data_IF_583816787934
#
_entry.id   IF_583816787934
#
_cell.length_a   1.000
_cell.length_b   1.000
_cell.length_c   1.000
_cell.angle_alpha   90.00
_cell.angle_beta   90.00
_cell.angle_gamma   90.00
#
_symmetry.space_group_name_H-M   'P 1'
#
loop_
_entity.id
_entity.type
_entity.pdbx_description
1 polymer ?
#
# COMPACT_ATOMS: atom_id res chain seq x y z
N UNK A 1 -10.14 -15.58 -42.52
CA UNK A 1 -8.75 -15.67 -41.51
C UNK A 1 -8.36 -14.14 -41.05
N UNK A 2 -8.23 -13.82 -39.74
CA UNK A 2 -8.24 -12.82 -39.73
C UNK A 2 -6.53 -12.42 -39.08
N UNK A 3 -5.91 -11.17 -39.52
CA UNK A 3 -4.59 -11.04 -38.91
C UNK A 3 -4.55 -11.03 -37.37
N UNK A 4 -3.38 -10.92 -36.84
CA UNK A 4 -2.61 -11.51 -35.58
C UNK A 4 -3.47 -9.81 -35.21
N UNK A 5 -2.54 -8.72 -35.83
CA UNK A 5 -3.06 -7.32 -35.11
C UNK A 5 -4.01 -7.00 -35.33
N UNK A 6 -5.42 -7.75 -35.76
CA UNK A 6 -6.81 -7.32 -35.69
C UNK A 6 -7.68 -8.03 -34.68
N UNK A 7 -7.17 -8.81 -33.59
CA UNK A 7 -8.34 -9.67 -32.95
C UNK A 7 -7.39 -9.82 -31.58
N UNK A 8 -8.37 -9.96 -30.40
CA UNK A 8 -8.06 -10.14 -29.27
C UNK A 8 -7.23 -11.07 -28.65
N UNK A 9 -6.42 -11.68 -28.18
CA UNK A 9 -5.82 -12.69 -28.02
C UNK A 9 -6.69 -13.60 -26.68
N UNK A 10 -7.12 -13.04 -25.84
CA UNK A 10 -8.31 -13.52 -24.37
C UNK A 10 -9.32 -12.43 -24.63
N UNK A 11 -10.44 -12.72 -24.58
CA UNK A 11 -11.82 -12.25 -24.28
C UNK A 11 -12.31 -12.80 -22.75
N UNK A 12 -12.89 -11.83 -22.42
CA UNK A 12 -13.39 -12.18 -21.13
C UNK A 12 -15.46 -11.49 -21.36
N UNK A 13 -16.16 -12.62 -21.22
CA UNK A 13 -17.51 -11.92 -22.12
C UNK A 13 -17.77 -11.78 -21.29
N UNK A 14 -19.03 -11.09 -21.43
CA UNK A 14 -20.63 -10.09 -20.66
C UNK A 14 -20.03 -9.82 -19.15
N UNK A 15 -18.68 -9.82 -18.70
CA UNK A 15 -18.15 -9.52 -17.17
C UNK A 15 -19.55 -8.08 -17.17
N UNK A 16 -19.76 -7.94 -15.76
CA UNK A 16 -19.66 -7.24 -14.75
C UNK A 16 -18.74 -6.57 -13.97
N UNK A 17 -18.28 -5.10 -14.70
CA UNK A 17 -17.17 -4.33 -14.19
C UNK A 17 -17.57 -3.31 -13.12
N UNK A 18 -16.96 -3.85 -12.54
CA UNK A 18 -16.90 -2.50 -10.98
C UNK A 18 -15.15 -1.80 -11.14
N UNK A 19 -15.09 -0.60 -11.30
CA UNK A 19 -13.57 0.07 -11.30
C UNK A 19 -14.33 1.72 -11.50
N UNK A 20 -13.17 2.23 -10.55
CA UNK A 20 -13.59 4.13 -9.78
C UNK A 20 -13.72 4.72 -11.08
N UNK A 21 -12.87 4.52 -12.14
CA UNK A 21 -12.93 5.41 -13.55
C UNK A 21 -14.28 5.01 -14.56
N UNK A 22 -14.20 3.58 -14.40
CA UNK A 22 -15.06 3.21 -15.55
C UNK A 22 -16.33 3.22 -14.99
N UNK A 23 -16.66 3.25 -13.92
CA UNK A 23 -18.27 3.20 -13.02
C UNK A 23 -18.46 1.43 -12.89
N UNK A 24 -19.89 1.35 -13.30
CA UNK A 24 -20.46 0.16 -12.97
C UNK A 24 -20.97 -0.26 -14.12
N UNK A 25 -20.74 -1.32 -14.68
CA UNK A 25 -20.72 -1.19 -16.22
C UNK A 25 -20.94 -3.44 -16.84
N UNK A 26 -21.49 -3.20 -18.08
CA UNK A 26 -21.25 -4.41 -18.59
C UNK A 26 -20.59 -4.70 -19.65
N UNK A 27 -19.98 -5.55 -20.33
CA UNK A 27 -19.28 -5.11 -21.29
C UNK A 27 -18.34 -6.46 -21.39
N UNK A 28 -17.83 -6.64 -22.42
CA UNK A 28 -16.56 -7.76 -22.87
C UNK A 28 -15.46 -6.83 -22.65
N UNK A 29 -14.18 -7.55 -22.32
CA UNK A 29 -12.79 -7.12 -22.04
C UNK A 29 -12.10 -8.23 -22.78
N UNK A 30 -11.62 -7.35 -24.03
CA UNK A 30 -10.35 -8.03 -24.71
C UNK A 30 -8.47 -7.71 -24.36
N UNK A 31 -7.59 -8.61 -23.96
CA UNK A 31 -6.71 -8.49 -23.69
C UNK A 31 -6.17 -8.88 -25.08
N UNK A 32 -5.08 -8.32 -24.93
CA UNK A 32 -3.71 -8.55 -26.25
C UNK A 32 -2.36 -8.16 -25.67
N UNK A 33 -1.24 -8.82 -26.10
CA UNK A 33 0.18 -8.72 -25.43
C UNK A 33 0.44 -8.79 -23.70
N UNK A 34 -0.83 -9.10 -22.90
CA UNK A 34 -0.80 -8.91 -21.49
C UNK A 34 -1.25 -7.74 -21.51
N UNK A 35 -2.03 -6.84 -21.82
CA UNK A 35 -2.38 -5.48 -21.99
C UNK A 35 -3.87 -5.40 -22.09
N UNK A 36 -4.63 -4.67 -21.69
CA UNK A 36 -6.31 -4.70 -22.27
C UNK A 36 -6.24 -3.48 -23.05
N UNK A 37 -6.59 -4.20 -23.95
CA UNK A 37 -7.14 -4.05 -25.47
C UNK A 37 -8.25 -3.06 -25.61
N UNK A 38 -9.05 -3.55 -25.00
CA UNK A 38 -10.59 -2.38 -24.73
C UNK A 38 -11.56 -3.49 -23.95
N UNK A 39 -12.29 -1.95 -23.37
CA UNK A 39 -14.25 -2.79 -23.08
C UNK A 39 -15.04 -1.95 -23.79
N UNK A 40 -15.62 -3.24 -24.41
CA UNK A 40 -16.78 -2.73 -25.23
C UNK A 40 -17.38 -4.40 -25.23
N UNK A 41 -17.93 -4.03 -26.75
CA UNK A 41 -18.53 -5.44 -27.64
C UNK A 41 -18.05 -5.96 -28.58
N UNK A 42 -17.22 -7.36 -28.04
CA UNK A 42 -16.38 -8.61 -28.79
C UNK A 42 -17.23 -9.53 -29.65
N UNK A 43 -16.94 -9.56 -30.50
CA UNK A 43 -17.42 -10.67 -31.58
C UNK A 43 -16.50 -10.46 -33.30
N UNK A 44 -17.90 -11.01 -33.87
CA UNK A 44 -17.42 -10.96 -35.25
C UNK A 44 -17.98 -9.86 -35.97
N UNK A 45 -17.53 -9.09 -36.94
CA UNK A 45 -17.76 -7.78 -37.33
C UNK A 45 -18.25 -8.14 -38.49
N UNK A 46 -17.54 -9.78 -39.19
CA UNK A 46 -18.66 -9.95 -40.88
C UNK A 46 -20.53 -9.91 -40.69
N UNK A 47 -20.90 -10.73 -38.83
CA UNK A 47 -22.16 -11.03 -38.77
C UNK A 47 -22.92 -9.99 -37.54
N UNK A 48 -22.46 -9.13 -36.86
CA UNK A 48 -22.94 -8.21 -36.03
C UNK A 48 -22.53 -7.32 -36.12
N UNK A 49 -23.20 -6.10 -35.45
CA UNK A 49 -22.81 -5.10 -36.27
C UNK A 49 -22.25 -4.60 -34.72
N UNK A 50 -21.94 -2.87 -34.71
CA UNK A 50 -21.07 -2.56 -33.39
C UNK A 50 -19.65 -3.26 -32.58
N UNK A 51 -18.73 -4.39 -33.63
CA UNK A 51 -18.03 -4.73 -32.78
C UNK A 51 -16.79 -3.98 -32.53
N UNK A 52 -16.51 -3.92 -31.13
CA UNK A 52 -14.99 -2.96 -30.60
C UNK A 52 -13.59 -3.86 -30.62
N UNK A 53 -14.14 -5.27 -30.28
CA UNK A 53 -13.15 -6.12 -30.56
C UNK A 53 -13.28 -7.37 -30.96
N UNK A 54 -12.65 -7.48 -32.17
CA UNK A 54 -12.44 -8.79 -32.64
C UNK A 54 -12.15 -10.08 -32.18
N UNK A 55 -13.11 -11.08 -32.30
CA UNK A 55 -12.51 -12.14 -31.69
C UNK A 55 -12.41 -13.55 -33.04
N UNK A 56 -11.20 -13.99 -33.03
CA UNK A 56 -10.53 -15.08 -34.02
C UNK A 56 -10.69 -16.19 -33.33
N UNK A 57 -10.17 -17.51 -34.56
CA UNK A 57 -9.88 -18.44 -34.34
C UNK A 57 -8.77 -18.58 -33.28
N UNK A 58 -8.13 -17.76 -32.69
CA UNK A 58 -6.62 -17.63 -32.09
C UNK A 58 -7.20 -16.83 -30.53
N UNK A 59 -8.61 -16.24 -30.17
CA UNK A 59 -8.76 -16.10 -29.12
C UNK A 59 -8.97 -16.66 -28.00
N UNK A 60 -8.60 -16.67 -26.96
CA UNK A 60 -9.12 -17.65 -25.78
C UNK A 60 -10.11 -16.90 -25.06
N UNK A 61 -11.16 -17.18 -24.72
CA UNK A 61 -12.26 -16.99 -23.58
C UNK A 61 -12.64 -17.67 -22.28
N UNK A 62 -12.59 -16.32 -21.36
CA UNK A 62 -13.07 -16.44 -20.16
C UNK A 62 -14.49 -16.09 -20.09
N UNK A 63 -15.51 -16.84 -19.36
CA UNK A 63 -16.98 -16.47 -19.02
C UNK A 63 -16.80 -15.95 -17.68
N UNK A 64 -17.36 -14.59 -18.01
CA UNK A 64 -17.54 -13.50 -17.27
C UNK A 64 -18.80 -13.11 -16.92
N UNK A 65 -19.82 -14.27 -17.37
CA UNK A 65 -21.46 -14.43 -17.35
C UNK A 65 -21.41 -14.69 -15.64
N UNK A 66 -22.13 -13.87 -14.95
CA UNK A 66 -22.55 -14.40 -13.25
C UNK A 66 -21.41 -13.94 -12.72
N UNK A 67 -20.49 -13.46 -13.03
CA UNK A 67 -18.94 -12.77 -12.00
C UNK A 67 -19.36 -11.46 -11.94
N UNK A 68 -18.50 -10.68 -11.17
CA UNK A 68 -18.03 -9.19 -10.88
C UNK A 68 -16.42 -9.14 -11.31
N UNK A 69 -15.87 -8.63 -12.26
CA UNK A 69 -14.68 -8.12 -12.84
C UNK A 69 -14.30 -6.81 -12.14
N UNK A 70 -13.17 -6.67 -11.44
CA UNK A 70 -12.33 -5.44 -10.53
C UNK A 70 -10.98 -5.85 -11.33
N UNK A 71 -10.36 -4.55 -11.29
CA UNK A 71 -9.12 -4.43 -11.10
C UNK A 71 -7.88 -5.50 -9.99
N UNK A 72 -7.38 -5.91 -10.40
CA UNK A 72 -6.25 -6.35 -9.58
C UNK A 72 -5.93 -5.08 -8.28
N UNK A 73 -6.14 -6.14 -7.34
CA UNK A 73 -5.84 -4.93 -5.64
C UNK A 73 -4.06 -4.63 -5.41
N UNK A 74 -3.70 -3.48 -5.27
CA UNK A 74 -2.42 -2.70 -4.98
C UNK A 74 -2.33 -2.57 -4.02
N UNK A 75 -1.61 -3.43 -2.66
CA UNK A 75 -1.35 -3.11 -1.22
C UNK A 75 -0.03 -2.70 -1.38
N UNK A 76 0.27 -1.52 -0.75
CA UNK A 76 1.05 -0.94 -1.10
C UNK A 76 1.84 -0.50 0.75
N UNK A 77 1.22 -1.34 1.53
CA UNK A 77 1.99 -1.04 2.86
C UNK A 77 2.52 -2.68 3.39
N UNK A 78 3.26 -3.44 2.84
CA UNK A 78 3.63 -4.76 2.57
C UNK A 78 4.92 -4.26 3.29
N UNK A 79 5.21 -5.44 4.98
CA UNK A 79 6.37 -5.96 5.12
C UNK A 79 6.97 -7.49 4.76
N UNK A 80 7.81 -7.19 3.80
CA UNK A 80 8.58 -8.70 3.00
C UNK A 80 9.13 -9.35 4.20
N UNK A 81 8.00 -9.85 4.84
CA UNK A 81 8.39 -10.62 6.18
C UNK A 81 8.94 -12.14 5.79
N UNK A 82 7.76 -12.73 5.05
CA UNK A 82 7.83 -14.50 4.60
C UNK A 82 6.93 -14.10 3.32
N UNK A 83 7.98 -14.93 2.35
CA UNK A 83 7.74 -15.39 0.91
C UNK A 83 6.45 -15.47 0.65
N UNK A 84 5.80 -16.54 1.68
CA UNK A 84 4.27 -16.97 1.73
C UNK A 84 3.04 -16.03 1.76
N UNK A 85 3.59 -15.03 1.82
CA UNK A 85 2.84 -13.54 2.24
C UNK A 85 1.77 -13.57 0.32
N UNK A 86 3.10 -13.75 -0.24
CA UNK A 86 2.76 -13.50 -1.67
C UNK A 86 1.48 -14.68 -2.22
N UNK A 87 1.73 -15.67 -1.69
CA UNK A 87 -0.03 -16.44 -1.86
C UNK A 87 -0.92 -16.22 -1.19
N UNK A 88 -0.78 -15.84 0.01
CA UNK A 88 -1.85 -15.39 0.87
C UNK A 88 -2.54 -13.88 -0.19
N UNK A 89 -1.97 -13.09 -0.14
CA UNK A 89 -2.02 -12.06 -1.27
C UNK A 89 -2.61 -12.36 -2.58
N UNK A 90 -2.09 -13.18 -3.68
CA UNK A 90 -2.92 -13.46 -4.69
C UNK A 90 -4.22 -13.84 -4.85
N UNK A 91 -4.33 -15.01 -3.46
CA UNK A 91 -5.39 -15.37 -3.45
C UNK A 91 -6.82 -14.30 -2.83
N UNK A 92 -6.25 -13.82 -2.30
CA UNK A 92 -6.76 -12.51 -1.99
C UNK A 92 -7.57 -11.74 -3.12
N UNK A 93 -6.89 -11.18 -4.93
CA UNK A 93 -6.83 -10.51 -5.69
C UNK A 93 -6.11 -9.62 -5.55
N UNK A 94 -5.28 -9.33 -4.43
CA UNK A 94 -3.63 -8.90 -4.79
C UNK A 94 -2.94 -9.05 -5.75
N UNK A 95 -2.73 -8.06 -6.84
CA UNK A 95 -1.68 -8.54 -7.35
C UNK A 95 -0.32 -7.41 -8.04
N UNK A 96 -0.38 -6.47 -6.93
CA UNK A 96 0.54 -5.70 -6.66
C UNK A 96 0.93 -5.20 -5.47
N UNK A 97 2.42 -5.77 -5.06
CA UNK A 97 2.94 -5.64 -3.67
C UNK A 97 3.84 -4.54 -3.62
N UNK A 98 3.93 -3.50 -2.70
CA UNK A 98 4.56 -2.27 -2.56
C UNK A 98 4.98 -2.29 -1.03
N UNK A 99 6.08 -2.49 -1.15
CA UNK A 99 6.94 -2.26 0.73
C UNK A 99 8.03 -2.47 0.77
N UNK A 100 8.31 -3.27 2.14
CA UNK A 100 9.97 -3.21 2.20
C UNK A 100 9.99 -4.34 2.85
N UNK A 101 11.43 -5.38 3.16
CA UNK A 101 12.25 -5.83 4.07
C UNK A 101 12.91 -7.10 3.84
N UNK A 102 13.47 -7.49 4.53
CA UNK A 102 14.43 -8.56 3.71
C UNK A 102 14.32 -9.89 4.42
N UNK A 103 13.30 -10.60 4.53
CA UNK A 103 12.68 -11.15 5.75
C UNK A 103 12.60 -11.22 6.48
N UNK A 104 12.54 -12.24 8.07
CA UNK A 104 12.28 -12.26 9.18
C UNK A 104 13.32 -11.25 9.80
N UNK A 105 14.02 -10.76 9.35
CA UNK A 105 14.54 -9.95 10.32
C UNK A 105 13.93 -8.59 11.00
N UNK A 106 14.90 -8.23 12.56
CA UNK A 106 13.81 -7.14 13.25
C UNK A 106 13.29 -6.18 12.95
N UNK A 107 14.20 -5.62 12.32
CA UNK A 107 14.20 -4.08 11.31
C UNK A 107 13.06 -4.31 10.46
N UNK A 108 12.51 -5.43 9.75
CA UNK A 108 11.07 -5.38 9.07
C UNK A 108 10.29 -6.34 9.45
N UNK A 109 10.50 -7.05 10.27
CA UNK A 109 9.43 -6.89 11.50
C UNK A 109 8.88 -5.97 11.90
N UNK A 110 9.70 -4.42 11.88
CA UNK A 110 9.09 -3.47 12.18
C UNK A 110 8.94 -1.99 11.07
N UNK A 111 9.52 -2.32 9.90
CA UNK A 111 9.55 -1.44 9.39
C UNK A 111 9.25 -2.04 7.15
N UNK A 112 8.52 -1.34 7.14
CA UNK A 112 8.81 -1.19 5.21
C UNK A 112 9.67 -0.92 4.47
N UNK A 113 11.16 -1.55 4.91
CA UNK A 113 12.56 -0.97 4.33
C UNK A 113 13.51 -1.75 3.97
N UNK A 114 13.32 -1.76 2.94
CA UNK A 114 14.99 -2.48 2.01
C UNK A 114 15.91 -2.18 2.12
N UNK A 115 17.04 -2.24 3.14
CA UNK A 115 17.92 -1.22 3.25
C UNK A 115 18.90 -1.69 2.78
N UNK A 116 19.75 -0.29 1.66
CA UNK A 116 20.89 -0.35 1.31
C UNK A 116 20.85 -1.32 -0.57
N UNK A 117 21.71 -1.01 -1.23
CA UNK A 117 21.93 -1.41 -2.66
C UNK A 117 22.17 -3.16 -2.94
N UNK A 118 22.97 -3.76 -1.78
CA UNK A 118 22.53 -4.78 -1.82
C UNK A 118 21.59 -6.43 -1.55
N UNK A 119 20.66 -5.33 -0.46
CA UNK A 119 19.56 -6.41 0.25
C UNK A 119 18.58 -5.83 -1.00
N UNK A 120 18.55 -4.47 -1.51
CA UNK A 120 17.17 -4.05 -3.15
C UNK A 120 17.28 -4.68 -4.37
N UNK A 121 18.73 -5.52 -4.71
CA UNK A 121 19.23 -5.99 -5.81
C UNK A 121 18.74 -7.76 -5.32
N UNK A 122 18.95 -8.03 -3.96
CA UNK A 122 18.71 -9.34 -3.67
C UNK A 122 16.84 -9.46 -3.62
N UNK A 123 16.61 -8.63 -2.90
CA UNK A 123 15.02 -8.61 -3.06
C UNK A 123 14.32 -8.79 -4.51
N UNK A 124 15.19 -8.12 -5.50
CA UNK A 124 14.30 -8.16 -6.67
C UNK A 124 14.84 -9.83 -7.72
N UNK A 125 16.28 -10.16 -7.14
CA UNK A 125 16.11 -11.28 -7.72
C UNK A 125 14.79 -12.72 -6.97
N UNK A 126 14.39 -12.13 -5.42
CA UNK A 126 14.38 -13.43 -5.15
C UNK A 126 12.69 -13.43 -5.33
N UNK A 127 12.12 -11.94 -6.07
CA UNK A 127 10.41 -11.96 -6.67
C UNK A 127 10.24 -12.03 -8.03
N UNK A 128 11.51 -12.48 -8.14
CA UNK A 128 11.44 -13.07 -10.11
C UNK A 128 10.61 -14.50 -10.47
N UNK A 129 10.56 -14.92 -9.62
CA UNK A 129 9.37 -16.24 -9.67
C UNK A 129 8.04 -16.02 -9.18
N UNK A 130 7.47 -15.30 -8.78
CA UNK A 130 6.35 -14.64 -8.17
C UNK A 130 5.15 -13.91 -9.50
N UNK A 131 3.98 -14.68 -10.30
CA UNK A 131 3.10 -13.82 -10.78
C UNK A 131 2.42 -12.46 -10.36
N UNK A 132 3.33 -11.93 -10.14
CA UNK A 132 3.21 -10.36 -8.77
C UNK A 132 3.90 -9.41 -9.63
N UNK A 133 3.24 -8.23 -9.59
CA UNK A 133 3.78 -7.13 -9.29
C UNK A 133 4.59 -6.29 -7.92
N UNK A 134 5.97 -5.78 -7.93
CA UNK A 134 6.31 -5.60 -6.65
C UNK A 134 7.02 -4.15 -7.05
N UNK A 135 7.03 -3.38 -5.29
CA UNK A 135 7.76 -2.22 -5.56
C UNK A 135 8.53 -2.34 -4.31
N UNK A 136 10.00 -1.99 -3.83
CA UNK A 136 10.98 -1.72 -2.92
C UNK A 136 11.15 -0.67 -2.40
N UNK A 137 10.53 0.26 -1.27
CA UNK A 137 10.54 0.97 -0.59
C UNK A 137 12.13 0.69 0.22
N UNK A 138 13.52 2.08 -0.24
CA UNK A 138 14.29 1.33 0.75
C UNK A 138 14.17 2.76 1.79
N UNK A 139 15.35 2.44 3.04
CA UNK A 139 15.21 3.50 4.38
C UNK A 139 15.66 4.69 3.94
N UNK A 140 14.26 5.40 4.32
CA UNK A 140 14.29 6.99 4.09
C UNK A 140 15.05 7.89 5.26
N UNK A 141 15.44 7.13 6.53
CA UNK A 141 15.83 7.78 7.67
C UNK A 141 17.76 8.07 7.72
N UNK A 142 18.08 9.18 7.09
CA UNK A 142 19.27 9.87 7.02
C UNK A 142 18.91 11.44 7.18
N UNK A 143 19.98 11.60 8.02
CA UNK A 143 19.73 13.51 7.42
C UNK A 143 20.41 13.96 6.26
N UNK A 144 21.27 13.43 5.48
CA UNK A 144 21.84 13.57 4.32
C UNK A 144 21.53 12.53 3.54
N UNK A 145 21.53 13.06 2.12
CA UNK A 145 20.72 12.49 0.87
C UNK A 145 21.70 11.80 -0.09
N UNK A 146 22.76 11.38 0.40
CA UNK A 146 23.79 10.77 -0.80
C UNK A 146 23.59 9.02 -0.31
N UNK A 147 23.30 8.79 0.74
CA UNK A 147 22.73 7.30 1.16
C UNK A 147 21.76 7.02 1.02
N UNK A 148 20.37 7.77 0.80
CA UNK A 148 19.14 7.32 0.08
C UNK A 148 19.24 7.70 -1.56
N UNK A 149 19.94 8.34 -2.06
CA UNK A 149 19.94 8.80 -3.37
C UNK A 149 20.67 7.35 -4.16
N UNK A 150 21.88 6.56 -3.20
CA UNK A 150 22.11 4.96 -3.26
C UNK A 150 21.42 4.25 -3.66
N UNK A 151 20.18 4.43 -2.15
CA UNK A 151 19.60 3.62 -2.82
C UNK A 151 18.09 2.98 -4.03
N UNK A 152 17.80 4.66 -4.14
CA UNK A 152 16.86 5.00 -5.15
C UNK A 152 17.47 4.05 -6.36
N UNK A 153 19.05 4.52 -6.36
CA UNK A 153 19.70 3.94 -7.64
C UNK A 153 19.69 2.79 -7.90
N UNK A 154 19.73 1.71 -6.48
CA UNK A 154 19.41 0.34 -6.97
C UNK A 154 18.48 -0.04 -7.35
N UNK A 155 17.73 0.91 -7.51
CA UNK A 155 16.61 0.27 -8.05
C UNK A 155 15.46 0.39 -6.88
N UNK A 156 15.28 0.82 -5.94
CA UNK A 156 13.67 1.45 -4.50
C UNK A 156 13.00 2.14 -5.74
N UNK A 157 11.48 2.11 -5.37
CA UNK A 157 10.57 2.36 -6.02
C UNK A 157 9.97 3.95 -4.71
N UNK A 158 10.80 3.77 -3.79
CA UNK A 158 10.54 4.76 -2.64
C UNK A 158 11.10 4.81 -2.03
N UNK A 159 10.58 5.44 -0.24
CA UNK A 159 11.34 5.74 0.61
C UNK A 159 10.50 5.15 2.19
N UNK A 160 10.65 4.82 2.67
CA UNK A 160 10.33 4.52 3.96
C UNK A 160 10.97 5.30 5.63
N UNK A 161 10.32 6.59 5.49
CA UNK A 161 10.76 7.12 6.52
C UNK A 161 9.91 6.25 8.32
N UNK A 162 10.83 5.84 9.52
CA UNK A 162 9.73 4.94 10.25
C UNK A 162 10.46 5.66 11.47
N UNK A 163 9.81 5.63 12.56
CA UNK A 163 9.83 6.18 14.04
C UNK A 163 11.25 4.74 14.40
N UNK A 164 11.15 3.82 14.40
CA UNK A 164 12.41 2.98 14.86
C UNK A 164 13.76 3.21 14.36
N UNK A 165 13.50 4.08 13.37
CA UNK A 165 14.66 4.34 12.61
C UNK A 165 15.06 6.07 12.97
N UNK A 166 14.29 6.71 13.80
CA UNK A 166 14.06 8.31 13.64
C UNK A 166 13.40 9.11 12.66
N UNK A 167 12.03 9.51 12.37
CA UNK A 167 11.37 10.32 12.18
C UNK A 167 11.47 11.68 12.37
N UNK A 168 12.54 12.25 12.48
CA UNK A 168 12.97 13.73 13.17
C UNK A 168 12.62 14.19 11.96
N UNK A 169 12.38 15.74 11.62
CA UNK A 169 12.25 16.30 11.14
C UNK A 169 13.59 16.88 10.22
N UNK A 170 14.55 16.67 10.49
CA UNK A 170 15.78 16.51 9.57
C UNK A 170 16.02 15.46 8.40
N UNK A 171 15.64 14.25 8.87
CA UNK A 171 15.22 12.85 8.44
C UNK A 171 13.80 12.94 7.14
N UNK A 172 12.84 13.53 7.77
CA UNK A 172 11.74 14.03 6.90
C UNK A 172 12.34 15.16 5.56
N UNK A 173 12.88 15.94 5.98
CA UNK A 173 13.64 16.71 5.03
C UNK A 173 14.45 16.38 3.94
N UNK A 174 15.10 15.54 4.61
CA UNK A 174 16.36 14.88 3.45
C UNK A 174 15.57 13.60 2.05
N UNK A 175 15.12 13.08 3.28
CA UNK A 175 14.12 11.87 2.32
C UNK A 175 13.04 12.93 0.88
N UNK A 176 12.34 13.87 1.73
CA UNK A 176 11.87 14.64 0.61
C UNK A 176 12.43 14.90 -0.25
N UNK A 177 13.23 15.78 -0.18
CA UNK A 177 14.65 16.75 -1.05
C UNK A 177 14.79 15.59 -2.18
N UNK A 178 15.25 13.85 -1.79
CA UNK A 178 15.79 13.36 -2.66
C UNK A 178 14.73 12.67 -3.28
N UNK A 179 13.40 12.21 -2.78
CA UNK A 179 12.30 11.91 -3.30
C UNK A 179 11.72 12.60 -4.56
N UNK A 180 11.81 14.09 -4.38
CA UNK A 180 11.57 15.25 -5.78
C UNK A 180 12.64 15.57 -6.61
N UNK A 181 14.05 14.64 -6.26
CA UNK A 181 14.93 14.82 -6.97
C UNK A 181 14.86 13.25 -8.02
N UNK A 182 14.46 12.45 -7.62
CA UNK A 182 14.14 11.23 -8.22
C UNK A 182 12.91 10.70 -8.51
N UNK A 183 11.97 11.40 -8.30
CA UNK A 183 10.62 11.42 -8.93
C UNK A 183 10.32 9.96 -8.16
N UNK A 184 9.98 9.93 -6.80
CA UNK A 184 9.52 8.77 -6.33
C UNK A 184 8.49 9.00 -5.26
N UNK A 185 8.32 8.15 -4.38
CA UNK A 185 7.25 8.84 -3.19
C UNK A 185 7.96 8.50 -2.02
N UNK A 186 7.52 9.39 -1.10
CA UNK A 186 8.00 8.84 0.43
C UNK A 186 6.73 8.29 1.44
N UNK A 187 6.98 7.45 2.03
CA UNK A 187 6.08 6.46 3.30
C UNK A 187 6.70 7.15 4.37
N UNK A 188 5.86 7.24 5.16
CA UNK A 188 6.18 7.99 6.75
C UNK A 188 5.21 7.44 7.74
N UNK A 189 5.77 6.58 8.89
CA UNK A 189 5.19 5.93 9.83
C UNK A 189 5.95 7.36 11.05
N UNK A 190 5.10 8.44 11.34
CA UNK A 190 5.80 9.24 12.22
C UNK A 190 5.92 9.26 14.01
N UNK A 191 6.61 9.97 14.05
CA UNK A 191 7.08 10.13 15.82
C UNK A 191 5.55 9.74 16.78
N UNK A 192 5.74 8.86 17.02
CA UNK A 192 4.47 8.32 18.17
C UNK A 192 4.72 9.04 19.64
N UNK A 193 6.03 8.95 20.13
CA UNK A 193 6.76 9.81 21.09
C UNK A 193 7.19 11.43 21.46
N UNK A 194 6.54 12.09 20.63
CA UNK A 194 6.81 13.49 20.21
C UNK A 194 7.76 13.73 20.76
N UNK A 195 9.16 12.61 20.66
CA UNK A 195 10.06 13.40 20.51
C UNK A 195 11.05 14.15 20.33
N UNK A 196 11.00 14.39 18.97
CA UNK A 196 11.17 15.63 18.52
C UNK A 196 10.41 16.90 18.04
N UNK A 197 8.99 16.76 18.52
CA UNK A 197 8.18 17.61 18.33
C UNK A 197 6.85 17.02 17.92
N UNK A 198 5.76 17.99 18.28
CA UNK A 198 4.21 16.96 17.81
C UNK A 198 3.73 17.05 15.96
N UNK A 199 2.77 16.63 16.02
CA UNK A 199 2.46 16.27 14.40
C UNK A 199 2.33 17.75 14.04
N UNK A 200 2.54 18.75 14.50
CA UNK A 200 2.40 20.05 13.68
C UNK A 200 4.15 20.62 13.55
N UNK A 201 4.85 20.11 14.03
CA UNK A 201 6.35 20.30 13.59
C UNK A 201 6.32 19.46 12.53
N UNK A 202 5.69 18.01 12.44
CA UNK A 202 6.20 17.62 11.13
C UNK A 202 5.50 17.79 10.22
N UNK A 203 4.51 17.94 9.88
CA UNK A 203 3.69 18.75 9.27
C UNK A 203 4.26 19.65 8.57
N UNK A 204 5.53 21.12 9.00
CA UNK A 204 6.29 22.31 9.04
C UNK A 204 7.21 21.40 8.36
N UNK A 205 7.55 20.49 8.96
CA UNK A 205 9.04 19.67 7.65
C UNK A 205 8.80 18.79 6.85
N UNK A 206 7.63 18.73 6.73
CA UNK A 206 7.09 18.51 5.41
C UNK A 206 6.97 19.73 4.27
N UNK A 207 6.83 20.49 4.97
CA UNK A 207 7.04 21.19 4.23
C UNK A 207 6.02 21.59 2.81
N UNK A 208 5.05 21.31 2.57
CA UNK A 208 3.94 20.66 1.68
C UNK A 208 4.45 20.01 0.49
N UNK A 209 5.52 19.43 0.64
CA UNK A 209 5.63 18.37 -0.39
C UNK A 209 4.90 17.07 -0.46
N UNK A 210 4.70 16.54 -1.23
CA UNK A 210 3.82 15.16 -1.35
C UNK A 210 4.13 14.29 -0.41
N UNK A 211 3.38 13.16 0.10
CA UNK A 211 3.91 12.28 1.32
C UNK A 211 2.76 11.69 1.42
N UNK A 212 2.98 10.17 1.45
CA UNK A 212 2.25 9.21 1.98
C UNK A 212 2.13 8.88 3.61
N UNK A 213 1.20 9.17 4.01
CA UNK A 213 0.92 8.82 5.72
C UNK A 213 0.65 7.33 5.51
N UNK A 214 1.22 6.49 6.23
CA UNK A 214 0.91 5.24 6.48
C UNK A 214 0.09 5.41 7.85
N UNK A 215 -1.30 4.32 7.54
CA UNK A 215 -2.14 4.12 9.18
C UNK A 215 -2.26 5.48 9.70
N UNK A 216 -3.35 6.07 9.16
CA UNK A 216 -3.30 7.53 9.21
C UNK A 216 -3.84 7.99 10.54
N UNK A 217 -4.71 6.93 10.83
CA UNK A 217 -5.57 7.15 12.27
C UNK A 217 -4.45 6.94 13.52
N UNK A 218 -3.18 6.19 13.21
CA UNK A 218 -2.68 6.07 14.55
C UNK A 218 -2.05 4.60 15.00
N UNK A 219 -3.11 3.83 15.46
CA UNK A 219 -2.97 2.66 15.76
C UNK A 219 -1.51 2.10 15.61
N UNK A 220 -1.71 2.14 14.12
CA UNK A 220 -0.30 1.15 13.85
C UNK A 220 0.81 1.99 13.81
N UNK A 221 0.76 3.47 14.55
CA UNK A 221 1.58 4.35 15.11
C UNK A 221 1.72 5.68 14.01
N UNK A 222 2.36 6.67 15.07
CA UNK A 222 2.46 7.77 14.56
C UNK A 222 2.20 8.94 15.62
N UNK A 223 1.99 10.04 15.50
CA UNK A 223 2.32 11.22 16.69
C UNK A 223 0.84 11.05 17.69
N UNK A 224 1.07 11.02 19.06
CA UNK A 224 -0.17 10.10 19.98
C UNK A 224 -0.34 11.50 20.53
N UNK A 225 -1.44 12.31 20.43
CA UNK A 225 -2.61 11.41 19.86
C UNK A 225 -3.49 11.85 18.68
N UNK A 226 -2.55 12.66 18.06
CA UNK A 226 -3.83 13.56 17.09
C UNK A 226 -2.83 13.25 15.66
N UNK A 227 -1.91 12.62 15.19
CA UNK A 227 -1.21 12.42 13.60
C UNK A 227 -2.55 12.32 12.84
N UNK A 228 -3.98 11.99 13.45
CA UNK A 228 -5.15 11.69 12.04
C UNK A 228 -5.65 13.45 11.53
N UNK A 229 -5.23 14.22 11.94
CA UNK A 229 -5.27 15.73 12.03
C UNK A 229 -4.54 15.87 10.40
N UNK A 230 -3.40 14.79 10.18
CA UNK A 230 -2.66 15.10 8.98
C UNK A 230 -3.28 14.60 7.86
N UNK A 231 -4.15 13.88 7.68
CA UNK A 231 -5.39 14.07 6.78
C UNK A 231 -6.20 15.26 6.17
N UNK A 232 -6.20 16.28 7.05
CA UNK A 232 -6.67 17.57 6.10
C UNK A 232 -5.54 18.47 5.75
N UNK A 233 -3.95 17.85 5.15
CA UNK A 233 -3.60 18.70 4.06
C UNK A 233 -3.54 18.49 3.10
N UNK A 234 -3.45 19.35 1.84
CA UNK A 234 -3.55 19.09 0.76
C UNK A 234 -2.65 18.47 -0.18
N UNK A 235 -1.27 18.23 0.35
CA UNK A 235 -0.30 17.58 -0.06
C UNK A 235 0.37 15.56 0.30
N UNK A 236 -0.80 15.20 1.52
CA UNK A 236 -1.10 14.22 2.12
C UNK A 236 -1.78 13.19 1.46
N UNK A 237 -1.00 12.24 1.28
CA UNK A 237 -2.20 10.90 0.37
C UNK A 237 -2.15 10.10 1.74
N UNK A 238 -3.84 10.13 2.30
CA UNK A 238 -3.28 9.20 3.35
C UNK A 238 -4.03 7.86 3.41
N UNK A 239 -3.37 6.88 4.31
CA UNK A 239 -3.78 5.71 4.09
C UNK A 239 -3.84 4.96 5.60
N UNK A 240 -5.05 4.23 5.78
CA UNK A 240 -5.03 3.18 6.58
C UNK A 240 -4.69 1.80 6.48
N UNK A 241 -4.47 1.38 7.44
CA UNK A 241 -4.19 0.01 7.84
C UNK A 241 -5.52 -1.00 8.43
N UNK A 242 -5.21 -2.51 7.97
CA UNK A 242 -6.67 -3.31 8.00
C UNK A 242 -7.11 -3.16 9.45
N UNK A 243 -5.81 -4.07 10.57
CA UNK A 243 -6.88 -4.27 11.63
C UNK A 243 -7.81 -3.54 12.27
N UNK A 244 -7.58 -2.35 11.97
CA UNK A 244 -8.92 -1.24 12.75
C UNK A 244 -10.09 -1.03 12.00
N UNK A 245 -10.18 -1.62 10.46
CA UNK A 245 -11.26 -2.03 9.75
C UNK A 245 -11.76 -3.13 9.53
N UNK A 246 -13.40 -2.46 9.90
CA UNK A 246 -14.49 -1.30 10.64
C UNK A 246 -13.85 -1.84 12.08
N UNK A 247 -14.05 -0.88 12.60
CA UNK A 247 -14.38 -0.40 14.07
C UNK A 247 -15.45 -1.24 15.05
N UNK A 248 -15.09 -2.35 15.89
CA UNK A 248 -15.76 -3.80 16.12
C UNK A 248 -15.24 -3.56 17.57
N UNK A 249 -16.41 -4.39 18.12
CA UNK A 249 -16.84 -4.43 19.53
C UNK A 249 -15.30 -5.40 20.27
N UNK A 250 -14.49 -5.95 19.60
CA UNK A 250 -13.52 -6.82 19.33
C UNK A 250 -11.60 -5.88 19.35
N UNK A 251 -12.27 -4.64 18.70
CA UNK A 251 -11.18 -4.20 17.72
C UNK A 251 -10.21 -3.41 18.97
N UNK A 252 -10.45 -3.06 20.21
CA UNK A 252 -9.84 -1.77 21.07
C UNK A 252 -8.85 -2.79 21.85
N UNK A 253 -9.82 -4.19 22.30
CA UNK A 253 -9.62 -5.15 23.04
C UNK A 253 -8.16 -6.02 22.46
N UNK A 254 -8.43 -5.99 21.09
CA UNK A 254 -7.19 -6.64 20.08
C UNK A 254 -5.82 -6.16 20.35
N UNK A 255 -5.97 -4.78 19.88
CA UNK A 255 -5.22 -4.02 19.96
C UNK A 255 -4.49 -3.70 20.75
N UNK A 256 -4.91 -3.21 21.84
CA UNK A 256 -4.82 -2.99 22.97
C UNK A 256 -3.32 -4.29 23.55
N UNK A 257 -3.62 -5.40 23.24
CA UNK A 257 -2.85 -6.62 23.58
C UNK A 257 -2.02 -6.81 22.92
N UNK A 258 -2.54 -6.37 21.54
CA UNK A 258 -0.99 -6.95 20.24
C UNK A 258 0.18 -5.49 20.71
N UNK A 259 -1.03 -4.17 20.77
CA UNK A 259 0.55 -3.51 21.04
C UNK A 259 1.44 -3.85 22.02
N UNK A 260 1.33 -4.55 23.57
CA UNK A 260 1.76 -4.87 24.52
C UNK A 260 2.61 -5.78 24.22
N UNK A 261 2.16 -6.81 23.64
CA UNK A 261 3.17 -7.33 22.52
C UNK A 261 3.71 -7.36 22.04
N UNK A 262 3.71 -6.79 21.04
CA UNK A 262 5.14 -6.09 19.48
C UNK A 262 5.68 -5.07 20.61
N UNK A 263 5.42 -4.07 21.35
CA UNK A 263 6.39 -3.50 21.95
C UNK A 263 7.34 -4.08 23.33
N UNK A 264 6.81 -5.80 24.04
CA UNK A 264 7.45 -5.96 25.19
C UNK A 264 7.06 -5.28 26.19
N UNK A 265 6.16 -4.77 25.94
CA UNK A 265 5.50 -3.55 27.62
C UNK A 265 5.34 -4.61 28.66
N UNK A 266 4.59 -3.95 30.13
CA UNK A 266 4.39 -4.86 30.77
C UNK A 266 2.97 -4.21 31.53
N UNK A 267 1.97 -4.81 31.60
CA UNK A 267 1.11 -4.39 32.04
C UNK A 267 1.00 -4.19 33.71
N UNK A 268 1.99 -4.40 33.83
CA UNK A 268 2.59 -3.61 35.78
C UNK A 268 2.99 -2.66 35.90
N UNK A 269 3.51 -1.65 34.69
CA UNK A 269 4.61 -0.65 34.45
C UNK A 269 3.33 0.24 34.23
N UNK A 270 3.21 1.57 34.92
CA UNK A 270 2.38 2.49 34.66
C UNK A 270 2.99 3.47 33.23
N UNK A 271 3.89 4.06 32.97
CA UNK A 271 4.11 4.48 31.81
C UNK A 271 4.16 3.24 30.77
N UNK A 272 4.47 2.28 30.58
CA UNK A 272 4.04 1.39 29.65
C UNK A 272 2.57 0.98 29.54
N UNK A 273 1.47 0.81 30.04
CA UNK A 273 0.21 1.39 30.01
C UNK A 273 -0.13 2.07 29.45
N UNK A 274 0.64 3.39 29.89
CA UNK A 274 0.20 4.86 29.51
C UNK A 274 0.49 5.35 27.80
N UNK A 275 1.64 4.26 27.97
CA UNK A 275 2.07 4.63 26.50
C UNK A 275 0.73 3.41 25.36
N UNK A 276 0.26 2.26 25.61
CA UNK A 276 -0.49 1.61 25.24
C UNK A 276 -1.93 2.41 25.00
N UNK A 277 -2.32 3.36 25.80
CA UNK A 277 -3.44 3.62 26.10
C UNK A 277 -3.38 5.22 24.86
N UNK A 278 -2.19 6.03 25.36
CA UNK A 278 -1.99 6.85 24.28
C UNK A 278 -2.22 6.22 23.02
N UNK A 279 -2.08 5.41 22.51
CA UNK A 279 -1.69 4.82 21.35
C UNK A 279 -2.78 4.66 20.47
N UNK A 280 -3.90 3.21 21.25
CA UNK A 280 -4.88 2.48 21.16
C UNK A 280 -6.36 3.04 21.09
N UNK A 281 -6.65 4.23 20.71
CA UNK A 281 -7.79 4.70 20.98
C UNK A 281 -9.18 4.47 20.05
N UNK A 282 -10.20 4.40 21.13
CA UNK A 282 -10.92 4.21 20.43
C UNK A 282 -12.16 5.22 19.88
N UNK A 283 -11.69 6.88 20.13
CA UNK A 283 -12.33 7.45 19.41
C UNK A 283 -11.71 8.22 18.11
N UNK A 284 -10.14 7.63 17.59
CA UNK A 284 -9.92 8.01 16.71
C UNK A 284 -9.95 6.80 15.95
N UNK A 285 -10.32 5.26 16.19
CA UNK A 285 -10.62 4.44 15.65
C UNK A 285 -11.94 4.03 14.49
N UNK A 286 -12.72 4.59 15.23
CA UNK A 286 -14.14 5.22 15.13
C UNK A 286 -14.18 6.16 14.33
N UNK A 287 -13.67 7.16 14.57
CA UNK A 287 -13.29 8.37 13.36
C UNK A 287 -13.07 7.71 11.83
N UNK A 288 -12.11 7.45 11.95
CA UNK A 288 -11.54 6.25 10.55
C UNK A 288 -12.42 5.73 9.48
N UNK A 289 -13.62 5.37 10.44
CA UNK A 289 -14.27 4.77 9.77
C UNK A 289 -14.80 5.65 9.09
N UNK A 290 -15.60 6.84 9.56
CA UNK A 290 -16.12 8.06 8.83
C UNK A 290 -15.23 8.74 8.17
N UNK A 291 -14.02 9.02 8.44
CA UNK A 291 -12.88 9.54 7.05
C UNK A 291 -13.27 8.81 5.65
N UNK A 292 -12.69 7.21 6.10
CA UNK A 292 -13.08 6.53 4.91
C UNK A 292 -14.52 6.96 4.06
N UNK A 293 -15.76 6.63 4.77
CA UNK A 293 -16.95 6.87 4.13
C UNK A 293 -16.88 8.17 3.70
N UNK A 294 -16.49 9.16 4.04
CA UNK A 294 -16.39 10.67 3.46
C UNK A 294 -14.77 11.22 2.30
N UNK A 295 -14.32 9.86 2.31
CA UNK A 295 -13.42 10.03 1.56
C UNK A 295 -12.09 10.93 1.83
N UNK A 296 -11.81 11.36 2.88
CA UNK A 296 -10.80 11.95 3.59
C UNK A 296 -9.67 11.39 3.95
N UNK A 297 -9.94 9.88 4.04
CA UNK A 297 -8.65 8.70 3.91
C UNK A 297 -9.25 8.06 2.52
N UNK A 298 -7.91 7.90 2.16
CA UNK A 298 -8.02 7.67 0.03
C UNK A 298 -7.56 6.11 -0.17
N UNK A 299 -6.78 5.46 1.21
CA UNK A 299 -5.95 4.09 0.44
C UNK A 299 -6.59 3.43 2.06
N UNK A 300 -6.50 1.56 1.30
CA UNK A 300 -6.27 1.02 2.31
C UNK A 300 -5.46 0.03 2.24
N UNK A 301 -4.75 -0.56 3.01
CA UNK A 301 -3.23 -1.41 2.93
C UNK A 301 -3.39 -2.23 4.36
N UNK A 302 -2.20 -3.20 3.90
CA UNK A 302 -2.55 -4.21 5.01
C UNK A 302 -1.87 -4.01 6.46
N UNK A 303 -0.33 -3.60 6.23
CA UNK A 303 0.53 -3.34 7.00
C UNK A 303 0.94 -5.28 7.77
N UNK A 304 1.63 -5.85 6.34
CA UNK A 304 1.08 -7.20 6.37
C UNK A 304 2.68 -7.81 7.53
N UNK A 305 1.89 -8.20 8.91
CA UNK A 305 2.18 -9.32 10.02
C UNK A 305 3.16 -8.40 10.76
N UNK A 306 2.85 -7.02 10.56
CA UNK A 306 3.74 -6.06 11.06
C UNK A 306 2.24 -5.09 12.20
N UNK A 307 1.66 -5.34 12.50
CA UNK A 307 0.24 -5.14 12.47
C UNK A 307 -0.90 -4.71 11.88
N UNK A 308 -0.99 -6.45 10.97
CA UNK A 308 -1.69 -5.97 9.86
C UNK A 308 -1.92 -7.53 9.10
N UNK A 309 -3.08 -7.50 8.22
CA UNK A 309 -3.42 -8.91 7.39
C UNK A 309 -3.45 -8.89 6.04
N UNK A 310 -2.19 -9.70 5.14
CA UNK A 310 -2.26 -9.75 3.82
C UNK A 310 -3.02 -9.56 3.06
N UNK A 311 -3.81 -11.05 3.58
CA UNK A 311 -5.28 -11.31 2.67
C UNK A 311 -6.56 -10.93 3.01
#
# INVERSE_FOLDING_TARGET
>A
GVLRERFADLVITNAMIIDPVLGIIKADIGVKDGKILGVGNAGNPNVMDDVDIVVSSNTEIISGEHTICTPGTIDSHIHFISPQQAIDAICNGVTTMIGGGTGPADGTNATTCTPGEWNIHKMIEAVEEYPLNFGFLCKGNDSREEALLEQVKAGACGLKLHEDWGTTPATINSALNVADKTDTQVAIHTDTLNECGYVDDTIKAIAGRAIHTYHTEGAGGGHAPDIMKIAGEPNILPSSTNPTRPYTVNTLQEHLDMMMVCHHLNPSVPEDVSFAESRIRAETIAAEDVLHDIGAISMMSSDSQAMGRVG
#
